data_IF_065325393335
#
_entry.id   IF_065325393335
#
_cell.length_a   1.000
_cell.length_b   1.000
_cell.length_c   1.000
_cell.angle_alpha   90.00
_cell.angle_beta   90.00
_cell.angle_gamma   90.00
#
_symmetry.space_group_name_H-M   'P 1'
#
loop_
_entity.id
_entity.type
_entity.pdbx_description
1 polymer ?
#
# COMPACT_ATOMS: atom_id res chain seq x y z
N UNK A 1 4.13 -114.81 10.13
CA UNK A 1 4.60 -113.56 11.33
C UNK A 1 5.54 -112.78 10.26
N UNK A 2 6.33 -113.44 10.62
CA UNK A 2 7.96 -113.06 10.59
C UNK A 2 8.11 -112.00 9.35
N UNK A 3 7.48 -112.18 7.54
CA UNK A 3 7.83 -111.39 6.84
C UNK A 3 6.59 -110.13 6.53
N UNK A 4 6.04 -110.54 7.55
CA UNK A 4 5.06 -108.94 7.93
C UNK A 4 5.26 -107.44 8.45
N UNK A 5 6.08 -108.16 10.24
CA UNK A 5 6.62 -107.42 10.69
C UNK A 5 7.76 -106.65 9.70
N UNK A 6 8.37 -107.35 8.80
CA UNK A 6 9.40 -106.62 8.07
C UNK A 6 8.75 -105.41 7.31
N UNK A 7 7.76 -106.11 6.35
CA UNK A 7 7.33 -105.37 5.72
C UNK A 7 6.52 -103.81 6.39
N UNK A 8 6.13 -104.05 7.78
CA UNK A 8 5.78 -102.99 8.45
C UNK A 8 6.61 -101.54 9.01
N UNK A 9 8.11 -102.71 9.39
CA UNK A 9 9.60 -102.40 9.71
C UNK A 9 9.91 -101.16 8.40
N UNK A 10 9.86 -101.93 7.19
CA UNK A 10 10.14 -101.36 5.91
C UNK A 10 10.00 -99.97 5.34
N UNK A 11 8.61 -100.25 5.97
CA UNK A 11 6.86 -98.92 5.57
C UNK A 11 7.40 -97.76 6.45
N UNK A 12 7.46 -98.20 7.70
CA UNK A 12 7.63 -97.15 9.20
C UNK A 12 8.83 -96.31 8.97
N UNK A 13 10.02 -97.04 8.41
CA UNK A 13 11.36 -96.49 8.16
C UNK A 13 11.39 -95.49 6.75
N UNK A 14 10.32 -96.07 5.64
CA UNK A 14 10.46 -95.34 4.36
C UNK A 14 9.71 -94.43 4.68
N UNK A 15 8.43 -94.21 5.63
CA UNK A 15 7.99 -93.16 6.04
C UNK A 15 8.48 -91.90 6.79
N UNK A 16 9.23 -92.52 7.82
CA UNK A 16 9.99 -91.79 8.69
C UNK A 16 11.02 -90.65 7.79
N UNK A 17 11.88 -91.52 7.13
CA UNK A 17 12.81 -90.67 5.83
C UNK A 17 12.29 -89.85 4.68
N UNK A 18 11.00 -90.13 4.20
CA UNK A 18 10.30 -89.12 3.24
C UNK A 18 9.49 -87.70 4.40
N UNK A 19 9.12 -88.17 5.28
CA UNK A 19 8.62 -87.13 6.46
C UNK A 19 9.79 -86.10 6.66
N UNK A 20 11.05 -86.00 6.89
CA UNK A 20 12.50 -86.12 7.24
C UNK A 20 12.75 -85.10 5.73
N UNK A 21 12.73 -85.62 4.47
CA UNK A 21 13.57 -85.14 3.16
C UNK A 21 12.41 -84.01 3.10
N UNK A 22 11.23 -84.50 3.08
CA UNK A 22 9.94 -82.99 2.87
C UNK A 22 10.59 -81.65 3.92
N UNK A 23 10.57 -82.08 5.44
CA UNK A 23 10.98 -81.17 5.95
C UNK A 23 12.03 -80.22 5.98
N UNK A 24 13.41 -81.07 5.33
CA UNK A 24 14.33 -80.49 4.84
C UNK A 24 14.33 -79.52 3.67
N UNK A 25 13.54 -80.11 2.53
CA UNK A 25 13.02 -79.00 1.61
C UNK A 25 12.63 -77.98 1.66
N UNK A 26 11.29 -78.12 2.74
CA UNK A 26 10.94 -76.61 3.47
C UNK A 26 11.45 -75.76 4.17
N UNK A 27 12.67 -76.44 4.87
CA UNK A 27 12.96 -75.66 6.06
C UNK A 27 14.43 -74.78 4.80
N UNK A 28 15.11 -75.74 4.23
CA UNK A 28 16.18 -75.16 3.01
C UNK A 28 15.05 -73.95 2.18
N UNK A 29 13.90 -73.74 1.62
CA UNK A 29 12.76 -73.20 0.99
C UNK A 29 12.55 -71.95 1.76
N UNK A 30 12.43 -71.93 2.91
CA UNK A 30 12.58 -70.78 4.00
C UNK A 30 13.30 -70.06 4.01
N UNK A 31 14.53 -71.03 4.41
CA UNK A 31 15.99 -70.03 4.61
C UNK A 31 16.36 -69.40 3.56
N UNK A 32 16.28 -69.92 2.44
CA UNK A 32 16.47 -69.17 0.86
C UNK A 32 15.72 -67.87 0.66
N UNK A 33 14.44 -68.25 1.18
CA UNK A 33 13.62 -66.50 0.58
C UNK A 33 13.83 -65.81 2.04
N UNK A 34 14.35 -65.94 3.77
CA UNK A 34 14.53 -65.07 4.40
C UNK A 34 16.17 -64.55 3.99
N UNK A 35 17.21 -65.22 3.19
CA UNK A 35 18.34 -64.76 2.30
C UNK A 35 18.28 -63.43 1.17
N UNK A 36 17.41 -63.96 0.80
CA UNK A 36 16.84 -62.95 -0.14
C UNK A 36 16.01 -61.62 0.35
N UNK A 37 15.09 -61.94 1.13
CA UNK A 37 14.67 -60.84 1.54
C UNK A 37 15.47 -59.93 2.63
N UNK A 38 16.56 -60.48 3.66
CA UNK A 38 17.87 -59.93 4.27
C UNK A 38 18.77 -59.33 2.73
N UNK A 39 19.06 -59.46 1.85
CA UNK A 39 20.05 -59.20 1.01
C UNK A 39 18.95 -58.15 -0.22
N UNK A 40 17.59 -57.71 -0.23
CA UNK A 40 17.41 -56.77 -0.20
C UNK A 40 17.11 -56.04 0.58
N UNK A 41 16.14 -55.99 2.01
CA UNK A 41 16.79 -55.19 3.08
C UNK A 41 17.99 -54.05 2.96
N UNK A 42 19.10 -55.05 3.03
CA UNK A 42 20.37 -54.22 2.89
C UNK A 42 20.60 -53.47 1.75
N UNK A 43 19.94 -53.90 0.82
CA UNK A 43 19.87 -52.53 -0.56
C UNK A 43 19.17 -51.42 -0.05
N UNK A 44 18.27 -51.72 0.16
CA UNK A 44 17.26 -50.37 0.77
C UNK A 44 17.59 -49.93 1.84
N UNK A 45 18.32 -50.37 3.01
CA UNK A 45 18.80 -49.49 3.93
C UNK A 45 20.25 -48.74 3.47
N UNK A 46 20.97 -49.31 2.66
CA UNK A 46 21.86 -48.50 2.01
C UNK A 46 21.18 -47.21 1.19
N UNK A 47 20.29 -47.74 0.48
CA UNK A 47 19.74 -46.70 -0.70
C UNK A 47 19.16 -45.52 0.56
N UNK A 48 18.39 -45.82 1.54
CA UNK A 48 17.79 -44.73 1.95
C UNK A 48 19.20 -44.26 2.87
N UNK A 49 19.97 -44.44 3.86
CA UNK A 49 21.15 -44.34 4.07
C UNK A 49 21.57 -43.16 3.35
N UNK A 50 21.82 -43.29 2.11
CA UNK A 50 22.83 -42.43 0.95
C UNK A 50 21.45 -41.28 0.53
N UNK A 51 20.36 -41.76 0.44
CA UNK A 51 19.10 -40.06 0.04
C UNK A 51 19.21 -38.79 1.64
N UNK A 52 18.96 -39.69 2.40
CA UNK A 52 19.06 -39.11 3.82
C UNK A 52 20.20 -38.21 4.31
N UNK A 53 21.88 -38.74 3.79
CA UNK A 53 23.20 -37.96 3.76
C UNK A 53 22.81 -37.08 2.77
N UNK A 54 21.99 -37.17 1.40
CA UNK A 54 22.19 -35.95 0.20
C UNK A 54 21.24 -34.74 0.95
N UNK A 55 19.81 -35.54 1.23
CA UNK A 55 19.05 -34.61 1.99
C UNK A 55 19.44 -33.78 3.07
N UNK A 56 20.11 -34.35 4.02
CA UNK A 56 20.72 -33.94 5.07
C UNK A 56 21.59 -32.86 4.61
N UNK A 57 22.65 -33.05 3.22
CA UNK A 57 23.69 -31.93 3.34
C UNK A 57 23.10 -30.90 2.37
N UNK A 58 21.79 -30.88 1.32
CA UNK A 58 21.17 -30.02 1.41
C UNK A 58 20.52 -28.86 1.71
N UNK A 59 19.88 -29.40 2.83
CA UNK A 59 18.83 -28.40 3.97
C UNK A 59 20.14 -27.99 4.57
N UNK A 60 21.58 -28.33 4.95
CA UNK A 60 22.64 -27.83 5.73
C UNK A 60 23.20 -26.68 5.00
N UNK A 61 23.01 -26.65 3.72
CA UNK A 61 23.53 -25.67 2.48
C UNK A 61 22.34 -24.70 2.47
N UNK A 62 21.23 -24.93 2.73
CA UNK A 62 20.00 -23.98 2.61
C UNK A 62 19.81 -23.24 4.00
N UNK A 63 20.10 -23.48 4.94
CA UNK A 63 20.23 -23.31 6.40
C UNK A 63 21.37 -22.35 6.47
N UNK A 64 22.47 -22.49 5.99
CA UNK A 64 24.08 -21.61 6.11
C UNK A 64 23.44 -20.20 5.22
N UNK A 65 22.67 -20.35 4.19
CA UNK A 65 22.27 -19.14 3.12
C UNK A 65 20.87 -18.80 3.56
N UNK A 66 20.29 -19.35 4.46
CA UNK A 66 18.89 -18.67 4.99
C UNK A 66 19.68 -17.59 6.44
N UNK A 67 21.01 -18.31 7.33
CA UNK A 67 20.86 -17.75 8.02
C UNK A 67 22.05 -16.22 7.91
N UNK A 68 22.98 -16.35 6.68
CA UNK A 68 23.22 -15.13 5.70
C UNK A 68 22.22 -14.66 5.27
N UNK A 69 21.10 -14.44 4.80
CA UNK A 69 20.42 -13.78 4.65
C UNK A 69 19.50 -13.30 5.54
N UNK A 70 18.82 -13.68 6.45
CA UNK A 70 18.78 -13.22 7.64
C UNK A 70 19.40 -12.26 8.65
N UNK A 71 20.74 -12.45 8.33
CA UNK A 71 21.83 -10.92 9.16
C UNK A 71 21.50 -9.85 8.37
N UNK A 72 21.84 -10.35 6.64
CA UNK A 72 22.28 -9.19 5.64
C UNK A 72 20.97 -8.08 6.07
N UNK A 73 19.55 -9.02 5.99
CA UNK A 73 17.51 -8.61 5.81
C UNK A 73 18.10 -7.71 7.42
N UNK A 74 18.40 -8.09 8.32
CA UNK A 74 18.56 -7.47 10.13
C UNK A 74 19.70 -5.86 10.07
N UNK A 75 20.32 -6.05 9.49
CA UNK A 75 21.16 -5.06 9.02
C UNK A 75 20.80 -3.74 8.20
N UNK A 76 20.28 -4.10 7.38
CA UNK A 76 19.60 -3.41 6.47
C UNK A 76 17.90 -3.02 6.98
N UNK A 77 17.37 -3.65 8.19
CA UNK A 77 16.42 -3.46 8.97
C UNK A 77 16.89 -2.00 9.68
N UNK A 78 18.09 -2.27 10.13
CA UNK A 78 17.88 -1.14 11.28
C UNK A 78 18.93 0.12 10.44
N UNK A 79 19.52 -0.16 9.65
CA UNK A 79 19.78 1.06 8.73
C UNK A 79 18.48 1.86 8.99
N UNK A 80 17.07 1.20 8.05
CA UNK A 80 16.08 1.78 7.70
C UNK A 80 15.50 2.23 8.86
N UNK A 81 15.55 1.84 10.03
CA UNK A 81 14.80 1.97 11.38
C UNK A 81 15.45 3.65 11.70
N UNK A 82 16.92 3.73 11.79
CA UNK A 82 17.57 5.25 11.73
C UNK A 82 17.25 6.14 10.93
N UNK A 83 16.98 5.64 9.70
CA UNK A 83 16.70 6.45 8.01
C UNK A 83 15.35 7.49 8.93
N UNK A 84 13.98 6.21 9.24
CA UNK A 84 12.80 6.85 9.59
C UNK A 84 12.94 7.46 10.69
N UNK A 85 13.90 7.54 12.28
CA UNK A 85 13.64 7.92 13.70
C UNK A 85 14.94 9.27 12.68
N UNK A 86 15.72 9.70 12.25
CA UNK A 86 15.86 10.70 11.94
C UNK A 86 14.93 11.73 11.11
N UNK A 87 13.73 10.96 9.87
CA UNK A 87 12.97 11.68 9.23
C UNK A 87 12.22 12.11 9.80
N UNK A 88 11.65 10.93 10.77
CA UNK A 88 10.73 11.61 12.17
C UNK A 88 11.14 13.01 13.27
N UNK A 89 12.56 12.71 13.25
CA UNK A 89 13.00 14.29 14.51
C UNK A 89 13.21 15.22 13.23
N UNK A 90 13.48 15.63 12.13
CA UNK A 90 13.96 16.11 10.93
C UNK A 90 12.26 16.91 11.04
N UNK A 91 11.24 16.14 10.71
CA UNK A 91 9.73 16.61 10.37
C UNK A 91 9.20 17.29 11.61
N UNK A 92 9.48 16.45 12.70
CA UNK A 92 9.03 17.09 13.55
C UNK A 92 9.57 18.73 14.39
N UNK A 93 11.04 18.91 14.33
CA UNK A 93 11.36 20.50 13.96
C UNK A 93 10.70 21.23 12.99
N UNK A 94 10.96 20.76 11.91
CA UNK A 94 10.19 21.53 10.83
C UNK A 94 8.77 21.97 10.82
N UNK A 95 8.14 20.75 11.53
CA UNK A 95 6.42 21.67 11.79
C UNK A 95 6.47 22.39 13.12
N UNK A 96 7.44 22.48 14.09
CA UNK A 96 7.34 23.65 15.21
C UNK A 96 8.20 24.61 15.04
N UNK A 97 9.08 24.57 14.40
CA UNK A 97 9.48 26.04 13.54
C UNK A 97 7.99 26.73 12.39
N UNK A 98 7.33 25.63 11.93
CA UNK A 98 6.25 26.17 11.18
C UNK A 98 5.36 26.91 12.02
N UNK A 99 5.39 26.25 13.29
CA UNK A 99 4.12 26.45 14.10
C UNK A 99 4.32 28.32 15.52
N UNK A 100 5.85 27.82 15.48
CA UNK A 100 6.52 29.20 16.10
C UNK A 100 5.98 30.45 14.64
N UNK A 101 6.56 30.13 13.87
CA UNK A 101 6.11 31.25 12.10
C UNK A 101 4.88 31.52 12.23
N UNK A 102 4.02 30.66 12.64
CA UNK A 102 2.46 30.66 12.08
C UNK A 102 1.77 31.87 13.66
N UNK A 103 2.73 31.26 14.69
CA UNK A 103 2.67 31.86 16.18
C UNK A 103 2.61 33.36 15.87
N UNK A 104 3.96 33.54 15.44
CA UNK A 104 4.94 34.87 15.59
C UNK A 104 4.01 35.78 14.00
N UNK A 105 3.47 35.13 13.22
CA UNK A 105 2.35 36.12 11.94
C UNK A 105 1.24 36.84 12.58
N UNK A 106 0.63 35.57 13.11
CA UNK A 106 -0.72 35.69 13.93
C UNK A 106 -0.64 36.93 14.94
N UNK A 107 0.32 37.21 15.91
CA UNK A 107 0.81 38.10 16.51
C UNK A 107 0.96 39.40 15.32
N UNK A 108 1.79 39.08 14.93
CA UNK A 108 2.10 40.46 14.10
C UNK A 108 0.83 41.16 13.15
N UNK A 109 -0.32 40.29 12.74
CA UNK A 109 -1.16 40.80 12.18
C UNK A 109 -2.42 41.13 12.83
N UNK A 110 -2.43 40.48 14.02
CA UNK A 110 -3.17 40.95 15.53
C UNK A 110 -2.87 42.45 16.23
N UNK A 111 -1.45 42.56 16.20
CA UNK A 111 -0.95 44.06 16.64
C UNK A 111 -0.97 45.39 15.46
N UNK A 112 -0.73 44.69 14.40
CA UNK A 112 -1.00 46.05 13.32
C UNK A 112 -2.54 46.31 13.25
N UNK A 113 -3.65 45.53 13.35
CA UNK A 113 -5.30 45.69 13.65
C UNK A 113 -5.30 46.48 14.54
N UNK A 114 -4.79 45.85 15.88
CA UNK A 114 -5.28 47.13 16.85
C UNK A 114 -4.42 48.24 16.52
N UNK A 115 -3.48 48.71 15.96
CA UNK A 115 -3.15 50.36 15.45
C UNK A 115 -3.27 50.90 14.53
N UNK A 116 -4.36 50.27 13.33
CA UNK A 116 -4.96 49.97 12.75
C UNK A 116 -6.33 50.83 13.23
N UNK A 117 -6.47 50.44 14.01
CA UNK A 117 -8.57 50.62 15.29
C UNK A 117 -8.22 51.64 15.53
N UNK A 118 -7.16 51.61 16.69
CA UNK A 118 -6.42 53.10 17.46
C UNK A 118 -6.19 54.39 16.83
N UNK A 119 -6.00 54.09 15.80
CA UNK A 119 -5.69 55.73 14.81
C UNK A 119 -6.96 55.27 14.40
N UNK A 120 -7.75 54.59 14.22
CA UNK A 120 -9.26 55.13 12.94
C UNK A 120 -9.97 55.57 13.80
N UNK A 121 -9.51 55.25 15.62
CA UNK A 121 -10.76 55.87 16.41
C UNK A 121 -10.59 57.44 16.87
N UNK A 122 -8.66 58.01 16.95
CA UNK A 122 -8.54 58.93 17.20
C UNK A 122 -8.30 60.38 16.00
N UNK A 123 -9.00 59.46 14.91
CA UNK A 123 -9.18 60.53 12.84
C UNK A 123 -11.06 60.61 13.81
N UNK A 124 -11.50 59.27 14.35
CA UNK A 124 -13.10 59.58 14.40
C UNK A 124 -13.23 60.91 15.83
N UNK A 125 -12.06 60.78 16.70
CA UNK A 125 -12.25 61.87 18.18
C UNK A 125 -11.99 62.89 17.40
N UNK A 126 -11.39 63.26 16.33
CA UNK A 126 -10.55 64.67 16.04
C UNK A 126 -11.67 65.39 14.78
N UNK A 127 -12.37 64.67 13.96
CA UNK A 127 -13.87 65.00 13.06
C UNK A 127 -14.60 65.23 13.51
N UNK A 128 -15.10 64.21 14.79
CA UNK A 128 -16.59 64.52 15.05
C UNK A 128 -16.76 64.57 16.86
N UNK A 129 -16.16 65.42 16.68
CA UNK A 129 -16.44 66.03 18.07
C UNK A 129 -17.58 66.44 19.36
N UNK A 130 -18.77 66.18 18.48
CA UNK A 130 -20.01 66.33 18.57
C UNK A 130 -20.64 65.23 19.08
N UNK A 131 -19.70 64.00 18.58
CA UNK A 131 -20.17 63.08 18.48
C UNK A 131 -19.75 61.93 19.39
N UNK A 132 -20.06 61.96 21.22
CA UNK A 132 -19.21 60.83 21.76
C UNK A 132 -19.24 59.17 21.83
N UNK A 133 -18.28 58.71 21.86
CA UNK A 133 -17.61 57.48 22.19
C UNK A 133 -18.97 56.73 23.66
N UNK A 134 -19.50 57.57 23.91
CA UNK A 134 -20.84 56.77 25.05
C UNK A 134 -21.89 57.37 24.62
N UNK A 135 -21.85 57.94 23.53
CA UNK A 135 -23.41 57.69 23.16
C UNK A 135 -24.04 56.84 22.97
N UNK A 136 -25.40 56.66 23.29
CA UNK A 136 -26.23 55.62 23.65
C UNK A 136 -27.04 54.89 21.73
N UNK A 137 -26.70 55.35 20.75
CA UNK A 137 -26.76 55.25 19.53
C UNK A 137 -25.89 54.07 18.97
N UNK A 138 -24.61 53.95 19.30
CA UNK A 138 -23.71 53.18 19.22
C UNK A 138 -23.76 51.79 20.13
N UNK A 139 -23.80 50.87 19.74
CA UNK A 139 -24.33 49.85 20.28
C UNK A 139 -23.07 48.29 20.12
N UNK A 140 -22.16 47.61 20.41
CA UNK A 140 -21.35 46.89 19.70
C UNK A 140 -21.97 46.04 19.47
N UNK A 141 -22.69 45.27 19.97
CA UNK A 141 -24.01 44.08 20.05
C UNK A 141 -24.57 44.29 18.52
N UNK A 142 -24.99 45.44 17.97
CA UNK A 142 -25.75 45.15 16.75
C UNK A 142 -25.12 45.59 15.60
N UNK A 143 -25.38 45.39 14.45
CA UNK A 143 -25.07 45.20 13.28
C UNK A 143 -25.35 45.71 12.48
N UNK A 144 -25.50 46.39 11.10
CA UNK A 144 -26.57 46.27 9.94
C UNK A 144 -26.30 45.42 8.61
N UNK A 145 -27.78 44.77 9.03
CA UNK A 145 -27.50 43.76 8.39
C UNK A 145 -29.00 44.00 7.13
N UNK A 146 -29.07 43.43 6.08
CA UNK A 146 -30.42 43.90 5.03
C UNK A 146 -31.06 45.36 5.80
N UNK A 147 -30.23 46.46 5.77
CA UNK A 147 -30.65 48.03 5.73
C UNK A 147 -31.17 47.86 7.63
N UNK A 148 -31.31 47.07 7.88
CA UNK A 148 -31.57 46.49 9.62
C UNK A 148 -30.51 46.85 10.64
N UNK A 149 -30.81 47.72 11.91
CA UNK A 149 -30.06 47.19 12.90
C UNK A 149 -30.36 45.54 13.60
N UNK A 150 -29.36 45.10 13.96
CA UNK A 150 -29.88 43.52 14.22
C UNK A 150 -28.74 43.29 15.10
N UNK A 151 -29.04 41.98 16.11
CA UNK A 151 -27.86 41.70 17.09
C UNK A 151 -27.21 41.51 16.21
N UNK A 152 -25.57 40.56 16.17
CA UNK A 152 -24.74 40.06 15.91
C UNK A 152 -25.01 38.93 15.73
N UNK A 153 -25.20 38.30 16.86
CA UNK A 153 -25.55 36.58 17.17
C UNK A 153 -26.86 36.08 16.64
N UNK A 154 -27.78 37.28 15.99
CA UNK A 154 -28.75 36.83 14.79
C UNK A 154 -28.48 37.07 13.49
N UNK A 155 -27.75 38.28 13.41
CA UNK A 155 -26.79 38.16 11.52
C UNK A 155 -26.40 37.05 11.98
N UNK A 156 -25.61 36.01 12.70
CA UNK A 156 -24.74 34.58 12.16
C UNK A 156 -25.32 33.46 11.80
N UNK A 157 -26.84 33.96 12.32
CA UNK A 157 -27.64 32.92 12.20
C UNK A 157 -28.38 33.20 10.50
N UNK A 158 -28.77 34.17 10.12
CA UNK A 158 -29.27 34.76 9.48
C UNK A 158 -27.85 34.51 7.93
N UNK A 159 -26.87 34.98 8.33
CA UNK A 159 -25.99 34.27 6.93
C UNK A 159 -25.74 32.98 7.09
N UNK A 160 -25.50 32.22 7.85
CA UNK A 160 -25.30 30.54 8.19
C UNK A 160 -27.32 30.19 7.37
N UNK A 161 -27.90 30.35 7.54
CA UNK A 161 -29.54 30.02 6.92
C UNK A 161 -29.16 30.19 5.62
N UNK A 162 -28.81 31.36 5.16
CA UNK A 162 -28.52 32.03 3.73
C UNK A 162 -27.65 31.04 2.86
N UNK A 163 -26.28 31.11 3.24
CA UNK A 163 -25.63 30.13 3.05
C UNK A 163 -26.05 28.91 3.05
N UNK A 164 -26.91 28.25 3.72
CA UNK A 164 -27.46 26.83 3.31
C UNK A 164 -28.73 26.84 2.50
N UNK A 165 -29.37 27.74 2.61
CA UNK A 165 -30.45 27.68 1.42
C UNK A 165 -30.04 28.48 0.01
N UNK A 166 -28.59 28.93 -0.17
CA UNK A 166 -28.13 28.85 -1.08
C UNK A 166 -27.36 27.75 -1.98
N UNK A 167 -26.47 27.02 -0.99
CA UNK A 167 -26.68 25.93 -0.81
C UNK A 167 -27.55 24.49 -1.54
N UNK A 168 -28.80 24.88 -1.38
CA UNK A 168 -30.15 23.84 -1.33
C UNK A 168 -30.61 24.09 -2.50
N UNK A 169 -30.61 25.41 -3.47
CA UNK A 169 -30.45 25.56 -4.97
C UNK A 169 -30.06 24.79 -5.81
N UNK A 170 -28.81 24.51 -5.64
CA UNK A 170 -28.10 24.26 -7.22
C UNK A 170 -28.44 22.71 -6.79
N UNK A 171 -29.00 22.02 -6.21
CA UNK A 171 -29.01 20.79 -6.26
C UNK A 171 -31.04 20.38 -7.40
N UNK A 172 -31.55 21.29 -7.33
CA UNK A 172 -32.94 21.26 -7.98
C UNK A 172 -32.90 21.39 -9.72
N UNK A 173 -31.88 21.77 -10.19
CA UNK A 173 -31.44 22.14 -11.44
C UNK A 173 -31.19 20.28 -12.39
N UNK A 174 -30.66 19.62 -11.80
CA UNK A 174 -29.84 18.72 -12.77
C UNK A 174 -30.80 17.75 -13.39
N UNK A 175 -31.99 17.84 -13.75
CA UNK A 175 -32.90 16.64 -14.52
C UNK A 175 -31.86 16.30 -15.60
N UNK A 176 -31.38 15.12 -15.54
CA UNK A 176 -30.95 13.80 -16.21
C UNK A 176 -31.85 14.11 -17.82
N UNK A 177 -30.30 14.28 -19.10
CA UNK A 177 -30.80 14.29 -20.48
C UNK A 177 -29.15 12.89 -20.40
N UNK A 178 -29.35 11.71 -20.98
CA UNK A 178 -28.80 10.59 -20.98
C UNK A 178 -28.38 11.08 -22.69
N UNK A 179 -27.26 10.76 -22.71
CA UNK A 179 -26.39 10.58 -24.38
C UNK A 179 -26.89 9.74 -25.09
N UNK A 180 -27.71 10.08 -26.39
CA UNK A 180 -28.49 9.07 -27.30
C UNK A 180 -27.23 9.22 -28.72
N UNK A 181 -27.03 7.85 -28.67
CA UNK A 181 -25.85 7.98 -29.53
C UNK A 181 -26.38 7.27 -31.62
N UNK A 182 -27.20 8.59 -32.09
CA UNK A 182 -26.82 8.26 -33.37
C UNK A 182 -26.26 9.50 -34.21
N UNK A 183 -25.50 9.57 -35.70
CA UNK A 183 -25.67 9.10 -36.36
C UNK A 183 -25.90 9.15 -37.70
N UNK A 184 -24.71 10.12 -38.32
CA UNK A 184 -24.44 10.50 -39.57
C UNK A 184 -25.55 10.34 -40.74
N UNK A 185 -25.68 11.62 -41.07
CA UNK A 185 -25.74 11.75 -42.65
C UNK A 185 -26.15 13.33 -42.97
N UNK A 186 -24.80 14.18 -44.16
CA UNK A 186 -25.00 14.75 -45.31
C UNK A 186 -25.46 16.47 -44.56
N UNK A 187 -25.35 17.10 -45.90
CA UNK A 187 -24.34 17.61 -46.63
C UNK A 187 -24.41 19.05 -47.07
N UNK A 188 -23.82 19.76 -47.51
CA UNK A 188 -23.78 20.87 -48.66
C UNK A 188 -23.49 21.73 -47.89
N UNK A 189 -22.94 23.27 -48.85
CA UNK A 189 -22.30 23.33 -49.64
C UNK A 189 -21.26 24.62 -49.62
N UNK A 190 -19.85 24.78 -50.62
CA UNK A 190 -19.59 26.38 -50.98
C UNK A 190 -19.04 27.41 -50.24
N UNK A 191 -18.46 28.40 -50.15
CA UNK A 191 -16.95 28.33 -51.13
C UNK A 191 -16.51 29.57 -50.63
N UNK A 192 -15.00 29.95 -50.70
CA UNK A 192 -13.96 30.16 -51.65
C UNK A 192 -12.55 29.72 -51.35
N UNK A 193 -11.47 29.56 -52.13
CA UNK A 193 -10.12 29.87 -52.48
C UNK A 193 -9.11 30.28 -51.40
N UNK A 194 -7.99 30.25 -51.30
CA UNK A 194 -7.03 30.52 -50.60
C UNK A 194 -5.79 29.90 -50.37
N UNK A 195 -5.07 28.57 -50.68
CA UNK A 195 -4.20 28.56 -51.61
C UNK A 195 -2.85 28.58 -50.92
N UNK A 196 -1.59 27.51 -51.05
CA UNK A 196 -0.59 27.42 -50.70
C UNK A 196 0.71 27.73 -51.27
N UNK A 197 1.37 27.99 -50.02
CA UNK A 197 2.91 27.93 -50.17
C UNK A 197 3.96 27.13 -49.23
N UNK A 198 4.89 26.08 -48.89
CA UNK A 198 6.06 26.01 -48.02
C UNK A 198 7.46 26.64 -48.41
N UNK A 199 7.48 26.90 -47.47
CA UNK A 199 9.10 27.29 -47.63
C UNK A 199 9.81 27.25 -46.18
N UNK A 200 11.06 26.56 -46.24
CA UNK A 200 11.88 26.81 -45.14
C UNK A 200 13.80 27.38 -45.13
N UNK A 201 13.86 27.86 -43.94
CA UNK A 201 15.48 27.94 -43.67
C UNK A 201 16.11 29.04 -44.41
N UNK A 202 17.19 29.06 -43.79
CA UNK A 202 18.98 30.31 -43.70
C UNK A 202 18.31 31.89 -43.52
N UNK A 203 18.95 32.00 -42.71
CA UNK A 203 20.82 32.14 -42.34
C UNK A 203 21.24 33.14 -42.94
N UNK A 204 21.96 33.85 -42.22
CA UNK A 204 23.03 35.38 -43.10
C UNK A 204 22.01 36.56 -42.63
N UNK A 205 22.81 37.70 -42.21
CA UNK A 205 24.30 37.56 -41.33
C UNK A 205 24.91 38.74 -42.33
N UNK A 206 24.96 39.65 -42.15
CA UNK A 206 26.08 41.19 -42.17
C UNK A 206 25.41 42.82 -41.33
N UNK A 207 26.20 43.70 -40.89
CA UNK A 207 27.58 43.48 -40.87
C UNK A 207 28.03 45.06 -40.20
N UNK A 208 29.24 44.79 -39.92
CA UNK A 208 30.97 45.78 -40.45
C UNK A 208 30.99 46.94 -40.04
N UNK A 209 32.44 47.78 -40.34
CA UNK A 209 32.60 48.88 -39.45
C UNK A 209 33.36 48.41 -38.28
N UNK A 210 34.48 49.08 -37.99
CA UNK A 210 35.36 49.65 -38.62
C UNK A 210 35.87 51.33 -37.79
N UNK A 211 36.42 51.81 -37.54
CA UNK A 211 37.88 51.73 -37.28
C UNK A 211 38.38 51.35 -35.94
#
# INVERSE_FOLDING_TARGET
MRAWNEYTSRGLVLGRRLSAMLQEEIAAGDKKRLADELAALKVQVELDQRTWDEEKKKLEAEVKKLKVGMLAAEKKLKLKQVEVDELQARRKAESEEAADEISGLQQAVYTEHVKGFEKALRQAEFLYKEVSVTDCRFNVNLDIYDNKMLDVAEISKLKAVAEGEEAGRDEEGTLMTTPLHVGDERASNEEEVGEEVEAEAVDGGNGAGEE
#
